data_IF_502545299255
#
_entry.id   IF_502545299255
#
_cell.length_a   1.000
_cell.length_b   1.000
_cell.length_c   1.000
_cell.angle_alpha   90.00
_cell.angle_beta   90.00
_cell.angle_gamma   90.00
#
_symmetry.space_group_name_H-M   'P 1'
#
loop_
_entity.id
_entity.type
_entity.pdbx_description
1 polymer ?
#
# COMPACT_ATOMS: atom_id res chain seq x y z
N UNK A 1 -14.15 12.18 -19.02
CA UNK A 1 -13.92 12.15 -17.13
C UNK A 1 -13.03 12.47 -16.53
N UNK A 2 -12.68 13.35 -15.82
CA UNK A 2 -11.93 13.87 -14.61
C UNK A 2 -11.78 12.63 -13.96
N UNK A 3 -9.93 13.08 -13.51
CA UNK A 3 -9.35 11.81 -12.34
C UNK A 3 -9.15 12.51 -11.26
N UNK A 4 -9.28 11.57 -10.60
CA UNK A 4 -9.05 12.09 -9.16
C UNK A 4 -7.50 13.00 -8.76
N UNK A 5 -7.11 13.86 -7.96
CA UNK A 5 -6.12 14.56 -8.01
C UNK A 5 -5.59 13.58 -6.76
N UNK A 6 -6.45 13.18 -5.76
CA UNK A 6 -6.03 12.68 -4.96
C UNK A 6 -6.76 11.12 -4.30
N UNK A 7 -5.95 10.30 -4.19
CA UNK A 7 -6.79 9.48 -4.19
C UNK A 7 -5.52 8.31 -2.79
N UNK A 8 -6.73 8.28 -1.71
CA UNK A 8 -6.47 7.24 -0.81
C UNK A 8 -6.87 5.75 -0.92
N UNK A 9 -5.94 5.17 -0.98
CA UNK A 9 -6.38 3.48 -0.82
C UNK A 9 -6.16 2.80 0.60
N UNK A 10 -7.04 2.64 1.16
CA UNK A 10 -7.41 1.84 2.67
C UNK A 10 -7.61 0.90 2.68
N UNK A 11 -6.43 -0.08 2.91
CA UNK A 11 -6.20 -1.31 3.81
C UNK A 11 -6.83 -1.88 4.47
N UNK A 12 -8.01 -2.46 4.95
CA UNK A 12 -8.20 -2.73 5.97
C UNK A 12 -8.54 -4.31 6.30
N UNK A 13 -7.78 -5.24 5.80
CA UNK A 13 -7.78 -6.72 6.04
C UNK A 13 -6.95 -6.93 6.03
N UNK A 14 -6.53 -8.22 6.76
CA UNK A 14 -5.16 -9.12 7.16
C UNK A 14 -4.42 -9.66 6.17
N UNK A 15 -4.08 -10.72 6.64
CA UNK A 15 -3.00 -11.31 6.08
C UNK A 15 -3.80 -12.99 4.79
N UNK A 16 -5.39 -12.92 5.54
CA UNK A 16 -6.06 -14.16 5.27
C UNK A 16 -6.37 -13.80 3.48
N UNK A 17 -6.92 -11.95 3.65
CA UNK A 17 -6.96 -11.53 2.07
C UNK A 17 -6.16 -11.14 1.36
N UNK A 18 -5.69 -11.69 0.75
CA UNK A 18 -4.32 -11.99 -0.08
C UNK A 18 -4.41 -10.93 -1.52
N UNK A 19 -6.00 -11.30 -1.81
CA UNK A 19 -6.48 -10.47 -3.09
C UNK A 19 -6.13 -8.89 -3.02
N UNK A 20 -6.67 -8.69 -1.52
CA UNK A 20 -7.14 -6.98 -1.11
C UNK A 20 -5.56 -6.63 -1.15
N UNK A 21 -4.39 -7.50 -0.93
CA UNK A 21 -3.23 -6.41 -0.69
C UNK A 21 -2.47 -6.30 -2.57
N UNK A 22 -2.74 -7.54 -2.74
CA UNK A 22 -2.15 -7.45 -4.59
C UNK A 22 -2.67 -6.00 -5.51
N UNK A 23 -4.29 -6.75 -4.77
CA UNK A 23 -5.01 -5.17 -6.04
C UNK A 23 -4.27 -3.94 -5.54
N UNK A 24 -5.03 -3.73 -3.96
CA UNK A 24 -4.51 -2.13 -3.50
C UNK A 24 -3.18 -1.63 -4.36
N UNK A 25 -2.28 -2.50 -4.09
CA UNK A 25 -0.68 -2.18 -4.77
C UNK A 25 -0.85 -1.72 -6.10
N UNK A 26 -1.55 -2.58 -6.90
CA UNK A 26 -1.13 -2.94 -8.68
C UNK A 26 -2.60 -1.43 -8.93
N UNK A 27 -3.71 -1.39 -8.22
CA UNK A 27 -4.19 0.07 -8.45
C UNK A 27 -3.23 1.29 -7.89
N UNK A 28 -3.08 1.32 -6.85
CA UNK A 28 -1.66 2.21 -6.78
C UNK A 28 -0.87 2.91 -7.45
N UNK A 29 -0.06 1.65 -8.21
CA UNK A 29 0.62 2.00 -9.27
C UNK A 29 -0.11 2.22 -10.77
N UNK A 30 -0.97 1.95 -10.89
CA UNK A 30 -1.90 1.62 -12.07
C UNK A 30 -1.98 3.50 -12.09
N UNK A 31 -3.10 3.77 -11.00
CA UNK A 31 -3.77 5.14 -10.80
C UNK A 31 -2.50 6.56 -11.18
N UNK A 32 -0.93 5.74 -10.61
CA UNK A 32 -0.19 6.72 -10.62
C UNK A 32 0.87 7.04 -11.81
N UNK A 33 0.62 5.62 -12.67
CA UNK A 33 1.94 5.00 -13.81
C UNK A 33 0.88 5.91 -14.76
N UNK A 34 -0.53 5.62 -15.09
CA UNK A 34 -1.10 5.62 -16.41
C UNK A 34 -2.29 6.60 -15.95
N UNK A 35 -2.83 6.80 -15.24
CA UNK A 35 -3.69 7.61 -14.95
C UNK A 35 -3.42 9.05 -14.15
N UNK A 36 -1.59 9.40 -13.93
CA UNK A 36 -1.28 10.12 -13.61
C UNK A 36 -1.81 11.11 -12.53
N UNK A 37 -2.26 10.22 -11.55
CA UNK A 37 -3.16 10.93 -10.35
C UNK A 37 -1.92 11.37 -9.68
N UNK A 38 -2.24 12.76 -9.31
CA UNK A 38 -1.14 13.70 -8.68
C UNK A 38 -0.24 13.20 -7.43
N UNK A 39 -1.63 12.17 -6.23
CA UNK A 39 -1.28 12.00 -5.30
C UNK A 39 -2.03 10.77 -4.67
N UNK A 40 -1.20 9.76 -4.56
CA UNK A 40 -1.58 8.48 -3.81
C UNK A 40 -1.22 8.11 -3.07
N UNK A 41 -1.94 7.64 -1.87
CA UNK A 41 -1.43 7.13 -0.58
C UNK A 41 -2.11 6.12 -0.29
N UNK A 42 -1.13 5.14 0.09
CA UNK A 42 -1.91 3.67 0.49
C UNK A 42 -1.75 3.81 2.37
N UNK A 43 -2.76 3.75 2.71
CA UNK A 43 -3.72 3.73 4.56
C UNK A 43 -3.87 2.23 4.91
N UNK A 44 -2.91 1.55 5.84
CA UNK A 44 -3.45 0.42 6.41
C UNK A 44 -4.62 0.83 7.67
N UNK A 45 -5.43 0.42 7.65
CA UNK A 45 -6.66 0.87 8.88
C UNK A 45 -6.32 -0.50 10.01
N UNK A 46 -7.27 -0.21 11.20
CA UNK A 46 -7.10 -1.14 11.71
C UNK A 46 -7.08 -3.17 11.65
N UNK A 47 -7.84 -3.84 11.12
CA UNK A 47 -7.80 -4.77 10.22
C UNK A 47 -6.75 -5.22 9.46
N UNK A 48 -5.88 -3.80 9.19
CA UNK A 48 -4.35 -4.23 8.36
C UNK A 48 -3.36 -4.22 9.00
N UNK A 49 -3.12 -3.92 10.26
CA UNK A 49 -2.10 -3.30 11.29
C UNK A 49 -1.03 -4.35 10.98
N UNK A 50 -1.77 -5.45 10.85
CA UNK A 50 0.00 -6.67 11.05
C UNK A 50 0.78 -6.89 9.78
N UNK A 51 -0.10 -6.30 8.69
CA UNK A 51 0.65 -5.84 6.93
C UNK A 51 1.68 -4.94 7.28
N UNK A 52 1.84 -4.29 8.39
CA UNK A 52 2.84 -3.58 8.40
C UNK A 52 4.14 -4.13 9.31
N UNK A 53 4.16 -4.98 9.89
CA UNK A 53 5.27 -5.70 10.59
C UNK A 53 5.98 -6.34 9.91
N UNK A 54 7.40 -5.86 9.78
CA UNK A 54 8.45 -6.63 9.16
C UNK A 54 8.68 -7.92 8.30
N UNK A 55 8.54 -8.48 7.60
CA UNK A 55 8.66 -9.58 6.67
C UNK A 55 7.44 -9.87 6.52
N UNK A 56 6.67 -9.05 6.60
CA UNK A 56 4.93 -9.80 6.38
C UNK A 56 4.66 -9.66 4.76
N UNK A 57 5.34 -8.46 4.60
CA UNK A 57 5.02 -8.56 2.96
C UNK A 57 5.36 -8.85 1.63
N UNK A 58 6.82 -9.14 2.33
CA UNK A 58 7.70 -10.37 1.83
C UNK A 58 7.69 -11.12 1.75
N UNK A 59 6.18 -12.52 1.89
CA UNK A 59 5.40 -13.57 2.00
C UNK A 59 4.70 -13.56 1.26
N UNK A 60 4.31 -12.50 0.19
CA UNK A 60 3.17 -12.21 -0.53
C UNK A 60 3.97 -12.54 -1.79
N UNK A 61 3.92 -13.30 -2.42
CA UNK A 61 5.01 -13.80 -3.30
C UNK A 61 4.36 -13.47 -4.95
N UNK A 62 5.29 -12.82 -5.54
CA UNK A 62 4.43 -12.39 -7.32
C UNK A 62 4.57 -13.31 -7.70
N UNK A 63 3.96 -14.57 -8.34
CA UNK A 63 4.08 -15.64 -8.87
C UNK A 63 4.10 -15.70 -10.39
N UNK A 64 5.17 -16.48 -11.20
CA UNK A 64 4.95 -16.14 -12.67
C UNK A 64 4.02 -16.15 -13.48
N UNK A 65 3.19 -16.61 -13.15
CA UNK A 65 1.77 -16.60 -14.21
C UNK A 65 0.93 -15.44 -13.46
N UNK A 66 1.18 -15.08 -12.31
CA UNK A 66 0.60 -13.17 -12.09
C UNK A 66 1.77 -12.33 -12.51
N UNK A 67 2.58 -12.32 -12.89
CA UNK A 67 3.28 -11.69 -13.77
C UNK A 67 3.34 -11.28 -14.98
N UNK A 68 3.32 -12.79 -15.59
CA UNK A 68 2.54 -13.04 -17.42
C UNK A 68 1.31 -12.17 -17.18
N UNK A 69 0.34 -12.77 -16.28
CA UNK A 69 -0.98 -11.85 -16.97
C UNK A 69 -1.11 -10.61 -16.33
N UNK A 70 -0.24 -10.14 -15.58
CA UNK A 70 -0.22 -8.52 -15.10
C UNK A 70 0.48 -7.84 -16.19
N UNK A 71 1.59 -8.62 -17.22
CA UNK A 71 1.90 -8.00 -18.01
C UNK A 71 1.46 -7.72 -19.56
N UNK A 72 0.80 -8.85 -19.31
CA UNK A 72 -0.20 -8.71 -20.67
C UNK A 72 -1.23 -7.71 -21.09
N UNK A 73 -1.44 -6.69 -19.59
CA UNK A 73 -2.84 -6.18 -19.86
C UNK A 73 -2.14 -4.58 -20.64
N UNK A 74 -0.84 -4.77 -19.92
CA UNK A 74 0.06 -3.48 -20.57
C UNK A 74 0.75 -3.25 -21.77
N UNK A 75 0.59 -2.60 -22.76
CA UNK A 75 1.75 -2.27 -22.95
C UNK A 75 3.06 -1.99 -22.99
N UNK A 76 4.28 -2.84 -23.58
CA UNK A 76 5.53 -2.72 -23.28
C UNK A 76 5.84 -3.48 -21.77
N UNK A 77 5.00 -3.55 -21.09
CA UNK A 77 5.18 -3.98 -19.91
C UNK A 77 5.76 -5.60 -20.10
N UNK A 78 6.90 -5.96 -19.03
CA UNK A 78 7.50 -7.56 -18.89
C UNK A 78 7.21 -7.69 -17.64
N UNK A 79 6.72 -9.15 -17.97
CA UNK A 79 7.03 -9.59 -16.41
C UNK A 79 8.25 -9.72 -16.19
N UNK A 80 9.63 -10.33 -16.54
CA UNK A 80 11.05 -9.84 -15.89
C UNK A 80 11.14 -9.31 -15.09
N UNK A 81 10.27 -7.60 -15.56
CA UNK A 81 10.36 -6.47 -14.93
C UNK A 81 10.06 -6.27 -13.50
N UNK A 82 8.85 -6.89 -13.31
CA UNK A 82 7.84 -6.78 -12.15
C UNK A 82 8.61 -7.54 -10.73
N UNK A 83 8.43 -6.68 -9.55
CA UNK A 83 8.59 -7.54 -8.22
C UNK A 83 8.57 -8.55 -8.11
N UNK A 84 8.91 -9.63 -7.46
CA UNK A 84 9.31 -10.79 -7.02
C UNK A 84 8.29 -10.88 -5.84
N UNK A 85 8.09 -10.15 -5.33
CA UNK A 85 6.67 -10.02 -3.80
C UNK A 85 6.12 -8.36 -3.94
N UNK A 86 5.74 -8.24 -3.07
CA UNK A 86 4.66 -7.40 -1.96
C UNK A 86 5.82 -6.11 -1.47
N UNK A 87 6.73 -6.92 -1.19
CA UNK A 87 7.68 -5.84 -0.01
C UNK A 87 8.34 -5.20 -1.30
N UNK A 88 9.03 -5.75 -2.29
CA UNK A 88 9.71 -4.66 -3.25
C UNK A 88 8.64 -3.85 -4.31
N UNK A 89 7.21 -4.33 -4.46
CA UNK A 89 6.20 -3.38 -5.05
C UNK A 89 6.16 -2.54 -3.94
N UNK A 90 6.18 -2.41 -2.89
CA UNK A 90 5.82 -1.53 -2.06
C UNK A 90 6.88 -0.33 -1.87
N UNK A 91 8.21 -0.92 -2.06
CA UNK A 91 9.51 -0.21 -1.90
C UNK A 91 9.75 0.50 -3.14
N UNK A 92 9.63 -0.08 -4.14
CA UNK A 92 9.37 0.22 -5.46
C UNK A 92 8.28 2.23 -5.80
N UNK A 93 6.75 1.94 -5.44
CA UNK A 93 5.71 2.54 -5.37
C UNK A 93 6.19 3.81 -4.88
N UNK A 94 6.62 3.51 -3.77
CA UNK A 94 7.07 4.71 -2.66
C UNK A 94 8.52 5.64 -3.00
N UNK A 95 9.81 4.81 -3.57
CA UNK A 95 10.91 5.14 -4.00
C UNK A 95 11.06 5.65 -5.34
N UNK A 96 10.12 5.21 -6.41
CA UNK A 96 10.72 5.67 -7.56
C UNK A 96 9.05 5.98 -7.94
N UNK A 97 7.97 6.13 -7.35
CA UNK A 97 6.86 6.66 -8.03
C UNK A 97 5.71 7.76 -7.20
N UNK A 98 6.57 8.06 -5.58
CA UNK A 98 6.52 8.93 -4.89
C UNK A 98 4.85 8.11 -4.12
N UNK A 99 4.69 7.39 -4.04
CA UNK A 99 3.34 6.33 -3.03
C UNK A 99 3.89 7.26 -1.52
N UNK A 100 2.83 7.76 -1.02
CA UNK A 100 3.25 7.30 0.25
C UNK A 100 2.33 5.90 0.85
N UNK A 101 2.95 5.34 1.60
CA UNK A 101 2.25 4.37 2.67
C UNK A 101 2.35 4.77 3.84
N UNK A 102 1.37 4.70 4.53
CA UNK A 102 1.20 4.73 5.78
C UNK A 102 0.34 3.87 6.40
N UNK A 103 0.56 3.85 7.69
CA UNK A 103 -0.67 3.28 9.16
C UNK A 103 -0.63 3.75 10.39
N UNK A 104 -1.94 3.59 10.79
CA UNK A 104 -2.51 4.39 12.36
C UNK A 104 -1.57 3.59 13.30
N UNK A 105 -0.61 4.58 13.77
CA UNK A 105 0.02 4.16 14.75
C UNK A 105 -0.73 3.67 16.00
N UNK A 106 -1.72 4.52 16.49
CA UNK A 106 -3.04 3.85 17.34
C UNK A 106 -2.60 1.97 17.34
N UNK A 107 -3.29 1.32 16.37
CA UNK A 107 -3.61 0.31 16.06
C UNK A 107 -2.38 -0.43 16.21
N UNK A 108 -0.98 -0.29 16.08
CA UNK A 108 0.11 -0.82 16.15
C UNK A 108 0.32 -1.13 17.90
N UNK A 109 -0.01 0.09 18.49
CA UNK A 109 0.47 -0.42 20.28
C UNK A 109 -0.88 -1.13 20.53
N UNK A 110 -2.11 -0.87 20.26
CA UNK A 110 -3.57 -1.56 20.55
C UNK A 110 -3.35 -3.32 20.16
N UNK A 111 -2.61 -3.55 19.26
CA UNK A 111 -2.56 -4.60 18.82
C UNK A 111 -1.00 -5.48 18.95
N UNK A 112 -0.62 -4.50 20.21
CA UNK A 112 0.74 -4.99 20.86
C UNK A 112 2.49 -4.88 20.49
N UNK A 113 2.48 -4.38 19.48
CA UNK A 113 3.67 -4.20 18.99
C UNK A 113 4.22 -2.94 18.59
N UNK A 114 3.74 -2.18 19.21
CA UNK A 114 4.65 -0.68 19.27
C UNK A 114 4.13 0.06 20.68
N UNK A 115 5.55 0.35 21.19
CA UNK A 115 5.35 1.48 22.61
C UNK A 115 4.71 2.38 22.30
N UNK A 116 4.57 3.13 20.98
CA UNK A 116 3.69 4.29 21.30
C UNK A 116 3.85 4.51 19.61
N UNK A 117 2.92 5.78 19.19
CA UNK A 117 2.28 5.71 17.81
C UNK A 117 3.11 6.12 16.85
N UNK A 118 4.42 6.65 16.88
CA UNK A 118 5.61 6.77 16.23
C UNK A 118 6.71 5.95 16.10
N UNK A 119 6.62 4.71 16.83
CA UNK A 119 7.25 3.14 17.11
C UNK A 119 7.67 2.53 15.84
N UNK A 120 8.90 2.89 15.07
CA UNK A 120 8.95 2.26 14.07
C UNK A 120 9.61 0.37 14.20
N UNK A 121 10.08 0.48 15.44
CA UNK A 121 10.66 -0.98 15.92
C UNK A 121 10.78 -2.10 15.39
N UNK A 122 9.14 -2.65 14.97
CA UNK A 122 8.65 -3.55 14.57
C UNK A 122 7.70 -3.76 13.30
N UNK A 123 7.77 -2.62 11.93
CA UNK A 123 7.30 -2.47 11.28
C UNK A 123 8.52 -2.00 10.11
N UNK A 124 7.83 -2.18 8.64
CA UNK A 124 8.58 -1.75 7.80
C UNK A 124 9.12 -0.22 7.80
N UNK A 125 10.05 -0.46 7.47
CA UNK A 125 11.00 1.27 7.27
C UNK A 125 10.14 1.90 6.42
N UNK A 126 9.68 1.66 5.44
CA UNK A 126 9.14 2.39 4.16
C UNK A 126 7.55 2.96 4.41
N UNK A 127 7.02 2.26 5.94
CA UNK A 127 5.85 2.88 6.37
C UNK A 127 6.08 3.55 7.42
N UNK A 128 4.90 4.56 6.94
CA UNK A 128 5.20 6.00 7.98
C UNK A 128 3.92 5.54 9.07
N UNK A 129 4.44 5.66 10.64
CA UNK A 129 3.01 5.80 11.18
C UNK A 129 2.66 7.01 11.57
N UNK A 130 1.04 6.95 11.27
CA UNK A 130 0.60 8.62 11.55
C UNK A 130 -0.48 8.42 13.09
N UNK A 131 -0.63 9.22 13.37
CA UNK A 131 -1.98 10.04 14.53
C UNK A 131 -3.01 9.41 14.14
N UNK A 132 -3.72 9.59 14.79
CA UNK A 132 -5.52 9.91 14.35
C UNK A 132 -5.88 11.02 13.40
N UNK A 133 -5.14 12.16 14.28
CA UNK A 133 -5.26 13.39 13.53
C UNK A 133 -5.17 13.33 11.77
N UNK A 134 -3.60 13.02 11.66
CA UNK A 134 -3.44 12.70 10.29
C UNK A 134 -4.03 11.91 9.38
N UNK A 135 -4.32 10.49 9.88
CA UNK A 135 -5.34 9.65 9.54
C UNK A 135 -6.29 10.03 9.15
N UNK A 136 -7.34 11.05 9.71
CA UNK A 136 -8.37 11.84 9.29
C UNK A 136 -8.33 12.45 8.77
N UNK A 137 -6.92 13.07 8.54
CA UNK A 137 -6.55 14.28 7.82
C UNK A 137 -6.65 13.90 5.73
N UNK A 138 -5.65 12.46 6.06
CA UNK A 138 -6.14 12.24 5.14
C UNK A 138 -7.26 11.90 4.46
N UNK A 139 -7.90 10.83 5.03
CA UNK A 139 -9.34 10.41 4.77
C UNK A 139 -10.37 11.82 3.92
N UNK A 140 -10.16 12.99 4.96
CA UNK A 140 -11.11 14.24 4.91
C UNK A 140 -10.59 14.87 3.24
N UNK A 141 -8.94 14.87 3.15
CA UNK A 141 -8.17 15.26 1.86
C UNK A 141 -8.59 14.72 0.79
N UNK A 142 -8.89 13.47 0.69
CA UNK A 142 -9.04 12.70 -0.10
C UNK A 142 -10.03 13.14 -1.43
N UNK A 143 -10.43 12.71 -2.81
CA UNK A 143 -10.57 13.09 -3.92
C UNK A 143 -11.87 11.75 -3.89
N UNK A 144 -10.87 10.85 -3.78
CA UNK A 144 -11.21 9.28 -4.14
C UNK A 144 -10.92 8.43 -2.81
N UNK A 145 -11.51 7.49 -1.89
CA UNK A 145 -11.33 6.64 -1.66
C UNK A 145 -11.67 5.17 -1.55
N UNK A 146 -10.80 4.15 -2.08
CA UNK A 146 -10.57 2.81 -2.31
C UNK A 146 -10.45 2.04 -1.20
N UNK A 147 -11.63 1.06 -0.59
CA UNK A 147 -11.43 0.41 0.61
C UNK A 147 -11.23 -1.54 -0.24
N UNK A 148 -9.95 -1.73 0.48
CA UNK A 148 -9.59 -3.08 0.46
C UNK A 148 -9.55 -3.79 1.49
#
# INVERSE_FOLDING_TARGET
>A
MAVAHNTLIIINTGPDKRWNHYTAYTVAWVARKYYKVRKVTIMYGPYGAEMTKKGTLAKFIMTPDMKELTASQFEGLKAEKLPDNLEELARFERDKMEISIVSCGQYHVLEGFAQGIEDRSNIEDFIDPVDLYKACKLMLEADQILYY
#
